data_IF_725576264626
#
_entry.id   IF_725576264626
#
_cell.length_a   1.000
_cell.length_b   1.000
_cell.length_c   1.000
_cell.angle_alpha   90.00
_cell.angle_beta   90.00
_cell.angle_gamma   90.00
#
_symmetry.space_group_name_H-M   'P 1'
#
loop_
_entity.id
_entity.type
_entity.pdbx_description
1 polymer ?
#
# COMPACT_ATOMS: atom_id res chain seq x y z
N UNK A 1 -2.62 -29.68 -2.69
CA UNK A 1 -1.94 -28.99 -1.74
C UNK A 1 -0.54 -28.82 -2.35
N UNK A 2 0.55 -29.44 -3.16
CA UNK A 2 1.68 -29.34 -3.50
C UNK A 2 1.83 -28.08 -4.73
N UNK A 3 1.21 -27.96 -5.07
CA UNK A 3 0.93 -26.91 -6.28
C UNK A 3 0.66 -25.61 -6.04
N UNK A 4 -0.07 -25.47 -4.46
CA UNK A 4 -0.35 -23.66 -4.21
C UNK A 4 1.15 -24.03 -2.94
N UNK A 5 1.75 -24.37 -2.69
CA UNK A 5 2.68 -24.12 -1.81
C UNK A 5 4.00 -23.84 -2.95
N UNK A 6 3.95 -24.72 -4.24
CA UNK A 6 5.12 -24.14 -5.33
C UNK A 6 4.73 -22.71 -5.93
N UNK A 7 3.73 -21.86 -5.89
CA UNK A 7 3.39 -21.43 -6.26
C UNK A 7 3.71 -19.97 -5.65
N UNK A 8 3.14 -20.38 -4.27
CA UNK A 8 3.78 -18.88 -3.06
C UNK A 8 5.70 -19.05 -3.03
N UNK A 9 6.32 -20.12 -3.15
CA UNK A 9 7.96 -20.56 -3.25
C UNK A 9 8.40 -19.91 -4.51
N UNK A 10 7.20 -19.26 -5.22
CA UNK A 10 8.00 -18.04 -6.47
C UNK A 10 8.89 -17.00 -5.97
N UNK A 11 9.49 -16.34 -5.97
CA UNK A 11 10.91 -15.12 -5.71
C UNK A 11 9.51 -13.68 -5.77
N UNK A 12 8.70 -13.92 -7.05
CA UNK A 12 7.74 -12.89 -6.92
C UNK A 12 6.67 -13.07 -5.75
N UNK A 13 6.65 -13.92 -5.35
CA UNK A 13 5.26 -13.55 -4.12
C UNK A 13 5.91 -13.86 -2.67
N UNK A 14 6.57 -14.72 -2.82
CA UNK A 14 7.50 -14.85 -1.23
C UNK A 14 8.54 -13.41 -0.90
N UNK A 15 8.83 -12.30 -1.27
CA UNK A 15 9.49 -11.07 -1.14
C UNK A 15 8.57 -10.15 -0.88
N UNK A 16 7.23 -10.05 -1.93
CA UNK A 16 6.61 -8.60 -1.64
C UNK A 16 5.79 -9.07 -0.20
N UNK A 17 5.21 -10.31 0.06
CA UNK A 17 4.84 -10.87 0.79
C UNK A 17 5.51 -10.49 2.52
N UNK A 18 7.01 -10.89 2.53
CA UNK A 18 7.86 -10.53 3.42
C UNK A 18 7.64 -9.07 3.98
N UNK A 19 7.86 -8.43 2.63
CA UNK A 19 8.13 -6.54 3.16
C UNK A 19 6.33 -5.85 3.26
N UNK A 20 5.67 -6.88 2.72
CA UNK A 20 3.96 -6.06 3.23
C UNK A 20 4.10 -6.86 4.98
N UNK A 21 4.45 -7.85 5.18
CA UNK A 21 4.47 -7.86 6.59
C UNK A 21 5.29 -7.13 7.66
N UNK A 22 6.54 -6.75 7.18
CA UNK A 22 7.21 -5.92 7.55
C UNK A 22 6.74 -4.74 7.84
N UNK A 23 6.29 -4.15 6.43
CA UNK A 23 5.04 -2.92 6.19
C UNK A 23 4.12 -2.56 7.29
N UNK A 24 3.44 -3.76 7.25
CA UNK A 24 2.44 -3.83 8.53
C UNK A 24 2.83 -3.73 10.11
N UNK A 25 3.94 -4.91 10.33
CA UNK A 25 4.53 -4.18 11.85
C UNK A 25 5.07 -3.61 11.85
N UNK A 26 5.69 -2.35 10.83
CA UNK A 26 5.74 -0.72 11.00
C UNK A 26 4.53 0.15 11.42
N UNK A 27 3.66 0.00 10.75
CA UNK A 27 2.78 0.84 10.54
C UNK A 27 1.72 0.40 11.88
N UNK A 28 1.46 -0.82 12.53
CA UNK A 28 0.95 -1.07 13.61
C UNK A 28 2.17 -0.88 15.20
N UNK A 29 3.65 -0.52 14.53
CA UNK A 29 4.08 -0.10 15.33
C UNK A 29 4.31 1.23 16.05
N UNK A 30 3.97 2.33 14.88
CA UNK A 30 3.46 3.50 14.56
C UNK A 30 2.44 3.86 15.11
N UNK A 31 1.29 3.17 15.15
CA UNK A 31 -0.13 3.06 16.05
C UNK A 31 -0.12 3.22 17.24
N UNK A 32 0.92 2.14 18.00
CA UNK A 32 1.46 1.64 19.20
C UNK A 32 2.31 3.16 19.52
N UNK A 33 2.79 3.81 18.77
CA UNK A 33 3.76 4.88 19.58
C UNK A 33 3.10 5.81 19.68
N UNK A 34 2.02 6.01 18.82
CA UNK A 34 1.04 7.07 18.63
C UNK A 34 0.43 7.07 20.35
N UNK A 35 -0.55 5.85 20.45
CA UNK A 35 -1.22 5.43 21.53
C UNK A 35 -0.09 5.48 22.91
N UNK A 36 0.76 5.24 22.88
CA UNK A 36 1.74 5.49 24.44
C UNK A 36 1.86 7.07 24.47
N UNK A 37 1.78 7.97 23.56
CA UNK A 37 1.99 9.05 23.35
C UNK A 37 1.12 10.01 23.96
N UNK A 38 -0.10 9.65 23.90
CA UNK A 38 -1.41 9.55 23.96
C UNK A 38 -2.30 10.73 23.24
N UNK A 39 -1.82 10.43 21.78
CA UNK A 39 -2.23 11.06 20.70
C UNK A 39 -2.73 10.13 19.96
N UNK A 40 -4.30 10.74 19.84
CA UNK A 40 -5.27 9.89 19.03
C UNK A 40 -4.52 9.12 17.89
N UNK A 41 -4.45 7.59 17.73
CA UNK A 41 -4.19 7.27 16.67
C UNK A 41 -4.70 6.53 15.64
N UNK A 42 -6.37 6.79 16.04
CA UNK A 42 -7.28 6.74 15.05
C UNK A 42 -7.86 8.12 14.23
N UNK A 43 -7.25 8.12 12.96
CA UNK A 43 -8.01 9.35 12.51
C UNK A 43 -7.01 10.23 11.53
N UNK A 44 -6.59 11.33 11.43
CA UNK A 44 -5.72 12.24 10.57
C UNK A 44 -4.03 11.93 10.58
N UNK A 45 -3.72 11.61 12.29
CA UNK A 45 -2.51 11.17 12.51
C UNK A 45 -2.10 10.29 12.15
N UNK A 46 -3.02 9.06 11.75
CA UNK A 46 -2.40 8.12 11.06
C UNK A 46 -1.92 8.17 9.40
N UNK A 47 -2.47 9.25 8.59
CA UNK A 47 -2.09 9.44 7.15
C UNK A 47 -0.03 9.35 7.09
N UNK A 48 0.15 9.40 8.06
CA UNK A 48 1.66 9.31 8.33
C UNK A 48 2.29 7.61 7.96
N UNK A 49 1.59 7.18 8.70
CA UNK A 49 1.96 5.20 8.78
C UNK A 49 2.28 5.27 7.40
N UNK A 50 1.22 5.82 6.24
CA UNK A 50 1.29 5.71 4.56
C UNK A 50 2.57 5.55 3.89
N UNK A 51 3.40 6.61 4.62
CA UNK A 51 5.16 6.77 4.15
C UNK A 51 6.06 4.96 4.54
N UNK A 52 5.30 4.65 5.59
CA UNK A 52 6.38 2.94 5.62
C UNK A 52 5.72 2.35 5.29
N UNK A 53 4.72 2.03 4.57
CA UNK A 53 4.24 1.42 3.36
C UNK A 53 4.31 1.87 1.83
N UNK A 54 4.98 3.17 1.82
CA UNK A 54 5.40 3.71 0.49
C UNK A 54 7.22 2.84 0.78
N UNK A 55 7.93 3.71 1.69
CA UNK A 55 9.21 2.90 1.47
C UNK A 55 9.72 1.78 1.47
N UNK A 56 8.44 0.80 2.35
CA UNK A 56 8.66 -0.74 2.15
C UNK A 56 8.23 -1.09 0.48
N UNK A 57 7.20 -0.63 -0.11
CA UNK A 57 7.26 -1.49 -1.66
C UNK A 57 8.39 -0.26 -2.52
N UNK A 58 9.19 0.61 -1.90
CA UNK A 58 10.10 0.75 -3.06
C UNK A 58 11.40 0.01 -2.57
N UNK A 59 11.61 -0.52 -1.52
CA UNK A 59 12.52 -1.83 -0.82
C UNK A 59 12.46 -2.98 -1.58
N UNK A 60 11.00 -2.85 -1.94
CA UNK A 60 10.42 -4.34 -2.05
C UNK A 60 11.35 -4.36 -3.50
N UNK A 61 10.48 -3.33 -4.31
CA UNK A 61 11.42 -3.38 -5.83
C UNK A 61 12.40 -2.97 -6.04
N UNK A 62 12.96 -2.41 -5.38
CA UNK A 62 14.48 -2.33 -5.52
C UNK A 62 15.51 -3.38 -5.28
N UNK A 63 15.25 -4.39 -4.26
CA UNK A 63 15.40 -5.74 -4.08
C UNK A 63 15.21 -6.39 -4.67
N UNK A 64 14.16 -6.79 -5.46
CA UNK A 64 13.74 -7.62 -6.44
C UNK A 64 14.74 -7.27 -7.73
N UNK A 65 14.92 -6.11 -8.40
CA UNK A 65 15.53 -5.95 -9.10
C UNK A 65 16.97 -6.21 -8.84
N UNK A 66 17.20 -5.47 -7.83
CA UNK A 66 19.21 -5.93 -7.86
C UNK A 66 19.47 -7.62 -7.67
N UNK A 67 18.25 -8.18 -6.99
CA UNK A 67 18.77 -10.05 -6.93
C UNK A 67 17.89 -10.80 -7.69
N UNK A 68 16.87 -10.19 -8.36
CA UNK A 68 16.35 -11.58 -8.75
C UNK A 68 16.40 -11.27 -10.80
N UNK A 69 15.84 -9.66 -11.01
CA UNK A 69 15.72 -9.48 -12.18
C UNK A 69 16.91 -8.98 -12.97
N UNK A 70 18.44 -9.01 -12.43
CA UNK A 70 19.47 -9.05 -12.78
C UNK A 70 19.40 -7.26 -13.31
N UNK A 71 19.00 -6.74 -13.29
CA UNK A 71 18.84 -5.10 -13.40
C UNK A 71 17.66 -5.00 -14.76
N UNK A 72 17.02 -5.81 -14.84
CA UNK A 72 15.90 -5.59 -15.35
C UNK A 72 14.20 -5.63 -15.12
N UNK A 73 13.45 -5.04 -15.21
CA UNK A 73 11.93 -5.18 -14.40
C UNK A 73 11.05 -4.37 -15.17
N UNK A 74 10.39 -5.61 -15.55
CA UNK A 74 8.97 -5.43 -16.27
C UNK A 74 7.91 -3.98 -15.30
N UNK A 75 7.33 -3.51 -15.83
CA UNK A 75 6.18 -2.45 -15.21
C UNK A 75 5.27 -3.40 -14.95
N UNK A 76 4.87 -4.57 -15.25
CA UNK A 76 3.17 -5.60 -14.77
C UNK A 76 4.49 -6.47 -13.73
N UNK A 77 5.63 -6.56 -13.60
CA UNK A 77 6.22 -7.43 -12.23
C UNK A 77 6.70 -6.17 -11.18
N UNK A 78 6.46 -5.00 -10.80
CA UNK A 78 6.95 -3.69 -10.48
C UNK A 78 5.22 -3.60 -10.12
N UNK A 79 4.62 -3.40 -10.84
CA UNK A 79 3.28 -3.23 -10.20
C UNK A 79 2.55 -4.36 -9.30
N UNK A 80 3.07 -5.49 -9.70
CA UNK A 80 2.51 -6.84 -9.03
C UNK A 80 3.06 -6.64 -8.10
N UNK A 81 4.15 -6.62 -7.48
CA UNK A 81 5.26 -6.42 -6.36
C UNK A 81 4.53 -5.26 -5.23
N UNK A 82 4.48 -4.09 -5.81
CA UNK A 82 3.77 -2.94 -5.06
C UNK A 82 2.33 -3.26 -4.73
N UNK A 83 1.51 -4.05 -5.42
CA UNK A 83 0.31 -4.60 -5.14
C UNK A 83 0.30 -5.48 -4.02
N UNK A 84 0.70 -6.52 -4.03
CA UNK A 84 1.29 -7.58 -2.95
C UNK A 84 1.79 -6.85 -1.83
N UNK A 85 3.01 -6.58 -1.73
CA UNK A 85 2.73 -5.53 -0.09
C UNK A 85 2.20 -4.24 0.52
N UNK A 86 1.26 -3.81 -0.45
CA UNK A 86 0.26 -3.30 -0.05
C UNK A 86 -1.05 -3.91 0.70
N UNK A 87 -1.68 -4.79 -0.25
CA UNK A 87 -2.72 -5.74 0.20
C UNK A 87 -2.15 -6.31 1.66
N UNK A 88 -1.03 -7.28 1.54
CA UNK A 88 -0.62 -7.83 2.44
C UNK A 88 -0.27 -6.73 3.87
N UNK A 89 0.45 -5.74 4.04
CA UNK A 89 0.47 -4.58 4.80
C UNK A 89 -0.67 -4.24 5.17
N UNK A 90 -1.78 -4.11 4.70
CA UNK A 90 -2.81 -3.23 5.25
C UNK A 90 -3.70 -4.07 5.53
N UNK A 91 -3.99 -5.68 4.95
CA UNK A 91 -4.47 -6.56 5.88
C UNK A 91 -4.20 -6.61 7.09
N UNK A 92 -2.47 -6.68 6.90
CA UNK A 92 -2.11 -7.03 8.82
C UNK A 92 -2.10 -6.31 9.91
N UNK A 93 -2.36 -4.84 9.18
CA UNK A 93 -2.43 -3.58 9.61
C UNK A 93 -3.69 -3.13 10.64
N UNK A 94 -4.77 -3.62 9.45
CA UNK A 94 -5.94 -3.50 9.92
C UNK A 94 -6.19 -4.35 11.29
N UNK A 95 -5.92 -6.19 10.29
CA UNK A 95 -6.00 -7.09 11.49
C UNK A 95 -5.59 -6.59 13.20
N UNK A 96 -4.29 -6.28 13.10
CA UNK A 96 -4.18 -5.98 14.29
C UNK A 96 -4.26 -4.86 14.94
N UNK A 97 -4.93 -3.67 14.45
CA UNK A 97 -5.45 -2.35 15.38
C UNK A 97 -6.96 -3.03 15.41
N UNK A 98 -7.74 -3.89 14.77
CA UNK A 98 -8.85 -4.37 15.05
C UNK A 98 -8.64 -5.98 16.42
N UNK A 99 -7.51 -6.18 16.24
CA UNK A 99 -7.49 -7.23 18.12
C UNK A 99 -7.15 -6.39 18.89
N UNK A 100 -6.05 -5.25 18.88
CA UNK A 100 -5.68 -3.95 19.65
C UNK A 100 -7.25 -3.57 20.52
N UNK A 101 -8.02 -2.82 19.60
CA UNK A 101 -9.13 -2.54 20.00
C UNK A 101 -10.26 -3.06 20.37
N UNK A 102 -10.39 -4.63 20.22
CA UNK A 102 -11.04 -5.51 20.84
C UNK A 102 -10.62 -5.78 22.04
N UNK A 103 -9.23 -5.88 21.86
CA UNK A 103 -9.09 -7.09 23.38
C UNK A 103 -8.11 -6.23 24.48
N UNK A 104 -7.30 -5.17 23.63
CA UNK A 104 -6.99 -4.24 24.83
C UNK A 104 -7.37 -2.96 24.92
N UNK A 105 -7.81 -1.54 24.56
CA UNK A 105 -8.38 -0.78 24.72
C UNK A 105 -9.04 -0.15 23.78
N UNK A 106 -11.14 -0.91 24.29
CA UNK A 106 -11.98 -0.31 23.72
C UNK A 106 -11.98 1.34 24.15
N UNK A 107 -12.25 1.74 25.07
CA UNK A 107 -11.94 3.12 25.16
C UNK A 107 -11.93 3.83 24.06
N UNK A 108 -10.36 3.48 22.77
CA UNK A 108 -9.88 4.70 21.99
C UNK A 108 -10.62 4.66 21.43
N UNK A 109 -11.59 2.98 20.92
CA UNK A 109 -13.05 3.32 19.94
C UNK A 109 -13.75 4.16 19.99
N UNK A 110 -14.30 4.00 21.36
CA UNK A 110 -15.21 5.20 21.89
C UNK A 110 -15.07 6.71 21.51
N UNK A 111 -13.87 7.13 22.24
CA UNK A 111 -13.34 8.13 22.18
C UNK A 111 -12.96 8.71 20.27
N UNK A 112 -12.48 7.73 19.30
CA UNK A 112 -12.60 8.21 18.05
C UNK A 112 -14.02 8.69 17.56
N UNK A 113 -14.87 7.90 17.77
CA UNK A 113 -16.36 8.22 17.57
C UNK A 113 -16.57 9.34 18.27
N UNK A 114 -16.38 9.60 19.22
CA UNK A 114 -16.91 11.00 20.03
C UNK A 114 -16.07 12.20 19.04
N UNK A 115 -14.72 12.10 19.14
CA UNK A 115 -13.91 13.19 18.33
C UNK A 115 -14.50 12.95 16.35
N UNK A 116 -14.96 12.05 16.13
CA UNK A 116 -15.42 12.10 14.46
C UNK A 116 -16.90 12.99 14.90
N UNK A 117 -17.59 12.77 15.46
CA UNK A 117 -19.00 13.31 16.02
C UNK A 117 -18.37 14.98 16.28
N UNK A 118 -18.21 15.44 16.94
CA UNK A 118 -17.40 16.71 17.09
C UNK A 118 -16.97 17.51 15.88
N UNK A 119 -15.80 16.60 15.38
CA UNK A 119 -15.48 17.02 13.94
C UNK A 119 -16.74 17.60 12.86
N UNK A 120 -17.50 17.05 12.84
CA UNK A 120 -18.48 16.70 11.66
C UNK A 120 -19.56 17.87 12.60
N UNK A 121 -19.45 18.41 13.35
CA UNK A 121 -20.43 19.36 14.43
C UNK A 121 -19.56 20.37 14.07
N UNK A 122 -18.40 20.64 14.67
CA UNK A 122 -17.59 21.88 14.51
C UNK A 122 -17.69 22.43 12.85
N UNK A 123 -17.44 21.20 11.92
CA UNK A 123 -17.54 21.86 10.54
C UNK A 123 -18.93 22.00 10.10
N UNK A 124 -19.82 21.98 10.75
CA UNK A 124 -21.18 21.76 10.06
C UNK A 124 -21.65 22.98 9.06
N UNK A 125 -21.35 24.37 9.22
CA UNK A 125 -21.60 25.50 8.49
C UNK A 125 -20.97 25.29 6.89
N UNK A 126 -20.05 25.09 7.08
CA UNK A 126 -19.22 24.51 6.02
C UNK A 126 -19.53 23.48 5.38
N UNK A 127 -19.97 22.18 5.93
CA UNK A 127 -20.55 20.90 5.31
C UNK A 127 -22.10 20.98 4.53
N UNK A 128 -22.66 22.08 5.48
CA UNK A 128 -24.17 22.33 5.08
C UNK A 128 -24.30 23.00 3.62
N UNK A 129 -22.85 24.03 3.73
CA UNK A 129 -23.18 24.75 2.29
C UNK A 129 -22.14 24.08 1.13
N UNK A 130 -21.84 23.14 1.51
CA UNK A 130 -21.18 22.41 0.29
C UNK A 130 -21.67 21.15 -0.33
N UNK A 131 -22.47 20.44 0.43
CA UNK A 131 -22.92 19.37 0.69
C UNK A 131 -24.70 19.43 0.71
N UNK A 132 -25.16 20.36 1.80
CA UNK A 132 -26.60 20.54 1.75
C UNK A 132 -26.81 19.71 2.99
N UNK A 133 -27.65 20.18 3.88
CA UNK A 133 -28.40 19.68 5.07
C UNK A 133 -28.77 18.04 5.29
N UNK A 134 -29.18 17.78 4.19
CA UNK A 134 -29.57 16.29 3.81
C UNK A 134 -28.70 15.03 4.36
N UNK A 135 -27.24 15.59 3.31
CA UNK A 135 -25.82 14.58 3.36
C UNK A 135 -25.10 14.86 4.98
N UNK A 136 -25.05 16.24 5.63
CA UNK A 136 -24.89 16.33 6.64
C UNK A 136 -25.49 15.47 8.09
N UNK A 137 -26.83 15.18 7.69
CA UNK A 137 -27.66 14.48 8.68
C UNK A 137 -27.33 12.94 8.18
N UNK A 138 -27.05 12.92 7.45
CA UNK A 138 -26.48 11.33 6.82
C UNK A 138 -25.14 11.04 7.76
N UNK A 139 -24.03 11.80 7.10
CA UNK A 139 -22.51 11.85 7.96
C UNK A 139 -23.05 11.37 9.37
N UNK A 140 -23.64 12.58 9.92
CA UNK A 140 -23.57 12.52 11.73
C UNK A 140 -24.57 11.04 11.96
N UNK A 141 -25.57 10.28 11.31
CA UNK A 141 -26.60 9.08 11.58
C UNK A 141 -25.20 8.10 10.90
N UNK A 142 -24.06 7.82 10.02
CA UNK A 142 -22.96 7.23 9.81
C UNK A 142 -21.98 6.75 11.01
N UNK A 143 -21.60 7.70 11.93
CA UNK A 143 -20.86 7.82 12.63
C UNK A 143 -21.54 6.68 13.81
N UNK A 144 -22.98 6.57 13.82
CA UNK A 144 -23.37 5.79 14.78
C UNK A 144 -23.37 4.54 14.13
N UNK A 145 -23.01 4.36 13.08
CA UNK A 145 -23.39 2.97 12.39
C UNK A 145 -21.70 2.20 12.18
N UNK A 146 -20.60 3.16 12.56
CA UNK A 146 -19.38 2.25 12.84
C UNK A 146 -19.21 1.23 13.66
N UNK A 147 -18.78 0.48 13.02
CA UNK A 147 -18.46 -0.71 14.20
C UNK A 147 -16.92 -0.69 13.63
N UNK A 148 -16.39 -1.73 14.71
CA UNK A 148 -15.00 -2.29 14.76
C UNK A 148 -14.82 -3.01 13.32
N UNK A 149 -15.51 -3.72 12.90
CA UNK A 149 -15.40 -4.31 11.58
C UNK A 149 -15.79 -3.67 10.56
N UNK A 150 -16.29 -2.47 10.14
CA UNK A 150 -16.67 -1.37 9.17
C UNK A 150 -15.16 -0.51 9.34
N UNK A 151 -14.40 -0.37 10.66
CA UNK A 151 -13.42 0.33 11.12
C UNK A 151 -12.14 -0.41 9.68
N UNK A 152 -12.13 -1.37 9.87
CA UNK A 152 -11.51 -2.58 9.45
C UNK A 152 -11.47 -2.78 7.73
N UNK A 153 -12.34 -2.79 7.67
CA UNK A 153 -13.15 -2.70 5.84
C UNK A 153 -12.46 -1.03 5.60
N UNK A 154 -13.04 -0.09 5.92
CA UNK A 154 -12.23 1.28 5.70
C UNK A 154 -10.92 1.50 5.33
N UNK A 155 -10.49 1.08 6.71
CA UNK A 155 -8.84 1.17 6.26
C UNK A 155 -7.94 0.05 5.16
N UNK A 156 -8.22 -0.66 5.09
CA UNK A 156 -7.94 -1.30 3.95
C UNK A 156 -8.44 -0.63 2.60
N UNK A 157 -9.71 -0.40 2.79
CA UNK A 157 -10.11 0.33 1.18
C UNK A 157 -9.30 1.80 1.04
N UNK A 158 -8.90 2.82 2.00
CA UNK A 158 -8.21 3.73 1.91
C UNK A 158 -6.95 3.50 1.61
N UNK A 159 -6.23 2.98 2.29
CA UNK A 159 -5.00 2.48 2.23
C UNK A 159 -4.93 2.10 0.31
N UNK A 160 -5.82 1.32 0.12
CA UNK A 160 -5.89 0.41 -1.51
C UNK A 160 -5.94 1.55 -2.04
N UNK A 161 -6.65 2.44 -2.25
CA UNK A 161 -7.10 4.13 -3.13
C UNK A 161 -5.68 4.41 -2.75
N UNK A 162 -5.43 4.86 -1.59
CA UNK A 162 -3.86 6.13 -1.53
C UNK A 162 -2.98 5.39 -2.09
N UNK A 163 -2.47 3.68 -2.41
CA UNK A 163 -1.90 3.38 -2.89
C UNK A 163 -1.75 3.19 -4.26
N UNK A 164 -2.88 3.17 -5.28
CA UNK A 164 -2.50 2.99 -6.89
C UNK A 164 -1.70 4.53 -7.21
N UNK A 165 -1.76 5.63 -6.91
CA UNK A 165 -0.28 6.65 -7.28
C UNK A 165 0.59 6.31 -6.96
N UNK A 166 0.94 6.05 -5.62
CA UNK A 166 2.43 5.77 -5.12
C UNK A 166 3.22 4.02 -5.89
N UNK A 167 1.95 3.39 -6.09
CA UNK A 167 2.16 1.40 -7.20
C UNK A 167 2.52 2.50 -8.04
N UNK A 168 2.02 2.72 -8.97
CA UNK A 168 1.99 3.40 -10.48
C UNK A 168 3.53 4.16 -10.42
N UNK A 169 3.51 5.47 -9.87
CA UNK A 169 4.63 6.23 -9.81
C UNK A 169 6.22 5.04 -9.42
N UNK A 170 6.05 4.30 -8.56
CA UNK A 170 7.06 3.27 -8.19
C UNK A 170 7.33 2.53 -9.34
N UNK A 171 6.39 1.67 -10.20
CA UNK A 171 6.37 0.63 -11.15
C UNK A 171 7.14 1.60 -12.51
N UNK A 172 6.81 2.46 -12.92
CA UNK A 172 7.15 3.82 -13.85
C UNK A 172 8.84 4.42 -13.24
N UNK A 173 8.98 4.39 -11.83
CA UNK A 173 10.64 4.39 -12.01
C UNK A 173 11.58 3.66 -12.05
N UNK A 174 11.04 2.83 -11.69
CA UNK A 174 11.56 1.18 -11.76
C UNK A 174 11.79 0.61 -12.60
N UNK A 175 10.90 0.87 -13.80
CA UNK A 175 11.03 0.34 -15.13
C UNK A 175 12.26 0.57 -15.64
N UNK A 176 13.13 -0.56 -16.42
CA UNK A 176 13.76 -0.51 -17.29
C UNK A 176 13.25 -0.85 -18.30
N UNK A 177 13.37 0.01 -19.48
CA UNK A 177 13.31 -0.57 -20.98
C UNK A 177 14.33 -0.87 -21.98
N UNK A 178 14.15 -1.87 -22.63
CA UNK A 178 14.95 -2.49 -23.65
C UNK A 178 15.18 -1.24 -24.42
N UNK A 179 16.28 -0.52 -24.18
CA UNK A 179 17.11 0.37 -25.45
C UNK A 179 17.50 -0.18 -26.37
N UNK A 180 18.24 -1.00 -26.84
CA UNK A 180 18.34 -2.35 -27.77
C UNK A 180 17.52 -1.88 -29.10
N UNK A 181 16.20 -1.15 -28.82
CA UNK A 181 15.12 -1.43 -30.10
C UNK A 181 15.69 0.09 -30.73
N UNK A 182 16.43 1.13 -29.21
CA UNK A 182 16.60 2.65 -30.18
C UNK A 182 17.75 2.85 -30.18
N UNK A 183 18.64 1.81 -29.94
CA UNK A 183 20.26 1.69 -30.74
C UNK A 183 19.98 0.28 -31.12
N UNK A 184 19.55 -0.54 -32.53
CA UNK A 184 20.46 -1.55 -33.08
C UNK A 184 21.76 -1.25 -32.92
N UNK A 185 22.45 -2.28 -32.25
CA UNK A 185 23.87 -2.55 -32.89
C UNK A 185 23.99 -2.93 -33.99
N UNK A 186 24.45 -2.43 -34.46
CA UNK A 186 25.15 -2.10 -35.75
C UNK A 186 25.50 -3.82 -36.53
N UNK A 187 24.96 -4.29 -37.31
CA UNK A 187 24.81 -5.67 -38.03
C UNK A 187 26.62 -6.09 -38.45
N UNK A 188 26.96 -6.99 -37.41
CA UNK A 188 28.39 -7.39 -37.02
C UNK A 188 28.53 -8.06 -39.10
N UNK A 189 29.22 -7.80 -39.84
CA UNK A 189 29.04 -8.82 -40.65
C UNK A 189 29.30 -10.56 -40.56
N UNK A 190 27.98 -11.27 -41.05
CA UNK A 190 28.52 -12.67 -40.54
C UNK A 190 29.69 -13.21 -41.26
N UNK A 191 30.86 -13.87 -40.24
CA UNK A 191 31.73 -14.32 -40.80
C UNK A 191 31.49 -15.17 -41.92
N UNK A 192 30.71 -15.86 -41.78
CA UNK A 192 30.61 -16.75 -42.75
C UNK A 192 30.53 -16.29 -44.96
N UNK A 193 30.26 -14.88 -44.90
CA UNK A 193 30.14 -14.78 -46.42
C UNK A 193 32.00 -14.08 -46.51
N UNK A 194 32.70 -15.08 -46.77
CA UNK A 194 34.01 -15.15 -47.51
C UNK A 194 34.04 -14.36 -49.05
N UNK A 195 34.29 -13.08 -49.03
CA UNK A 195 34.65 -12.47 -50.18
C UNK A 195 35.03 -13.25 -51.18
N UNK A 196 34.08 -13.49 -52.21
CA UNK A 196 33.81 -13.69 -53.85
C UNK A 196 35.31 -12.85 -54.34
N UNK A 197 36.41 -13.90 -54.30
CA UNK A 197 37.69 -13.09 -55.51
C UNK A 197 36.65 -12.46 -56.65
N UNK A 198 37.05 -11.79 -57.19
CA UNK A 198 37.13 -11.16 -58.78
C UNK A 198 37.57 -11.91 -59.52
#
# INVERSE_FOLDING_TARGET
>A
MKQLISFFNHPLLKLPVFFGLLAGVLCFGYFLALYALGIMPLGNHKVLDFGFQIIMMVAAVWYYRKHIGKGFLHLWEALSICYVVNTVGAMLTAWLIYLFLKYIDPAIFTQYLGEMRELIVSTKGRLVETLGQAEYAKMLKNVDLITLETLVGDEISKKTVLAILPVLIISLLFRRQDYSLYNPTPDLPNPSESPKSN
#
